data_IF_018038241949
#
_entry.id   IF_018038241949
#
_cell.length_a   1.000
_cell.length_b   1.000
_cell.length_c   1.000
_cell.angle_alpha   90.00
_cell.angle_beta   90.00
_cell.angle_gamma   90.00
#
_symmetry.space_group_name_H-M   'P 1'
#
loop_
_entity.id
_entity.type
_entity.pdbx_description
1 polymer ?
#
# COMPACT_ATOMS: atom_id res chain seq x y z
N UNK A 1 5.39 -11.13 -14.35
CA UNK A 1 5.16 -12.60 -13.40
C UNK A 1 5.96 -11.67 -12.63
N UNK A 2 5.84 -11.50 -11.31
CA UNK A 2 6.47 -11.30 -9.96
C UNK A 2 7.64 -12.46 -9.56
N UNK A 3 8.78 -12.31 -9.94
CA UNK A 3 9.72 -13.43 -9.06
C UNK A 3 9.27 -13.76 -7.43
N UNK A 4 8.89 -14.35 -6.93
CA UNK A 4 8.74 -14.50 -5.46
C UNK A 4 10.43 -15.22 -5.20
N UNK A 5 10.62 -14.51 -3.59
CA UNK A 5 11.94 -14.50 -3.35
C UNK A 5 11.68 -15.76 -2.21
N UNK A 6 12.71 -16.13 -1.47
CA UNK A 6 12.19 -17.32 -0.05
C UNK A 6 11.49 -16.21 1.16
N UNK A 7 11.67 -14.94 1.09
CA UNK A 7 11.21 -14.07 2.02
C UNK A 7 10.15 -13.74 1.69
N UNK A 8 8.99 -14.29 3.20
CA UNK A 8 7.79 -13.86 2.91
C UNK A 8 7.31 -12.09 3.51
N UNK A 9 6.72 -11.52 3.53
CA UNK A 9 6.92 -9.95 4.05
C UNK A 9 5.17 -10.13 4.74
N UNK A 10 4.85 -10.55 5.88
CA UNK A 10 3.39 -10.39 6.38
C UNK A 10 3.52 -9.73 7.75
N UNK A 11 2.23 -9.44 7.91
CA UNK A 11 2.26 -8.65 9.58
C UNK A 11 0.82 -8.96 10.13
N UNK A 12 0.78 -9.96 11.16
CA UNK A 12 0.15 -10.24 11.99
C UNK A 12 -0.37 -9.11 12.53
N UNK A 13 -1.99 -8.65 12.55
CA UNK A 13 -2.69 -7.55 13.68
C UNK A 13 -3.87 -8.09 14.08
N UNK A 14 -3.50 -7.59 15.86
CA UNK A 14 -4.29 -7.85 17.13
C UNK A 14 -5.69 -7.17 16.73
N UNK A 15 -6.44 -7.53 16.40
CA UNK A 15 -7.49 -6.53 15.81
C UNK A 15 -8.57 -6.60 17.71
N UNK A 16 -8.17 -7.59 18.76
CA UNK A 16 -8.72 -7.44 20.07
C UNK A 16 -8.01 -6.82 20.79
N UNK A 17 -8.90 -5.24 21.01
CA UNK A 17 -8.72 -4.51 22.11
C UNK A 17 -7.54 -3.75 22.43
N UNK A 18 -7.58 -2.46 23.10
CA UNK A 18 -6.69 -1.51 23.54
C UNK A 18 -6.11 -2.16 24.62
N UNK A 19 -4.42 -2.11 24.38
CA UNK A 19 -3.83 -1.40 25.31
C UNK A 19 -2.28 -1.52 24.87
N UNK A 20 -2.41 0.01 25.08
CA UNK A 20 -0.42 0.30 24.66
C UNK A 20 -0.41 1.46 26.23
N UNK A 21 0.15 0.73 27.51
CA UNK A 21 0.41 2.06 28.03
C UNK A 21 1.87 1.88 27.60
N UNK A 22 2.08 2.19 26.49
CA UNK A 22 3.56 3.09 25.91
C UNK A 22 3.80 4.87 26.39
N UNK A 23 4.93 4.36 27.44
CA UNK A 23 5.63 5.25 27.56
C UNK A 23 6.39 6.54 27.09
N UNK A 24 5.78 7.08 26.33
CA UNK A 24 6.34 8.32 24.90
C UNK A 24 5.51 8.67 23.86
N UNK A 25 5.92 9.51 22.97
CA UNK A 25 5.15 10.35 22.19
C UNK A 25 4.23 9.24 21.25
N UNK A 26 4.76 7.94 21.27
CA UNK A 26 4.21 6.97 20.53
C UNK A 26 2.76 6.98 21.30
N UNK A 27 2.79 6.75 22.39
CA UNK A 27 1.15 6.50 23.14
C UNK A 27 0.03 7.64 22.70
N UNK A 28 0.39 9.09 22.30
CA UNK A 28 -0.20 10.16 21.98
C UNK A 28 -0.84 9.52 20.01
N UNK A 29 -0.12 8.64 19.58
CA UNK A 29 -0.35 8.02 18.41
C UNK A 29 -1.87 8.26 18.48
N UNK A 30 -2.91 9.09 18.47
CA UNK A 30 -4.18 9.37 17.97
C UNK A 30 -4.34 9.43 16.55
N UNK A 31 -5.33 9.72 15.96
CA UNK A 31 -5.75 9.52 14.90
C UNK A 31 -5.22 10.49 14.12
N UNK A 32 -5.01 11.65 14.65
CA UNK A 32 -4.17 13.08 14.01
C UNK A 32 -2.96 12.93 13.88
N UNK A 33 -2.49 12.63 14.91
CA UNK A 33 -1.00 11.78 14.58
C UNK A 33 -0.24 11.25 13.54
N UNK A 34 -0.99 9.72 13.85
CA UNK A 34 -0.81 8.75 12.57
C UNK A 34 -1.15 9.34 11.50
N UNK A 35 -1.99 10.06 11.33
CA UNK A 35 -1.89 10.81 9.62
C UNK A 35 -1.22 11.87 9.73
N UNK A 36 -0.73 12.79 10.43
CA UNK A 36 -0.01 13.63 9.79
C UNK A 36 2.03 12.67 9.65
N UNK A 37 2.30 11.71 10.40
CA UNK A 37 3.09 11.01 10.19
C UNK A 37 3.01 10.31 8.98
N UNK A 38 2.19 9.75 8.63
CA UNK A 38 1.69 8.90 7.57
C UNK A 38 1.54 10.01 6.33
N UNK A 39 1.27 11.25 6.02
CA UNK A 39 1.19 12.38 5.25
C UNK A 39 2.46 13.06 4.91
N UNK A 40 3.17 13.07 6.20
CA UNK A 40 5.18 13.56 6.29
C UNK A 40 6.03 12.30 5.27
N UNK A 41 5.30 11.44 4.63
CA UNK A 41 5.97 10.27 3.96
C UNK A 41 6.07 10.62 2.22
N UNK A 42 7.07 10.56 1.64
CA UNK A 42 7.75 10.83 0.58
C UNK A 42 6.56 9.85 -0.44
N UNK A 43 6.57 8.53 0.17
CA UNK A 43 6.09 7.45 -0.69
C UNK A 43 4.61 7.68 -0.74
N UNK A 44 4.15 7.10 -1.88
CA UNK A 44 2.42 6.61 -2.38
C UNK A 44 2.67 5.35 -0.99
N UNK A 45 1.80 5.59 -0.45
CA UNK A 45 1.10 4.58 0.61
C UNK A 45 -0.58 3.99 -0.14
N UNK A 46 -1.19 3.17 -0.33
CA UNK A 46 -1.75 2.55 -0.46
C UNK A 46 -2.51 1.14 0.15
N UNK A 47 -3.64 1.33 1.06
CA UNK A 47 -4.14 -0.27 1.57
C UNK A 47 -5.60 -0.63 1.11
N UNK A 48 -5.45 -1.76 0.72
CA UNK A 48 -6.57 -2.49 0.48
C UNK A 48 -7.29 -3.43 1.20
N UNK A 49 -8.21 -3.99 1.21
CA UNK A 49 -8.79 -5.21 1.92
C UNK A 49 -8.31 -6.47 1.19
N UNK A 50 -8.76 -7.49 1.64
CA UNK A 50 -8.92 -9.00 1.19
C UNK A 50 -9.73 -9.27 -0.17
N UNK A 51 -10.55 -8.02 -0.71
CA UNK A 51 -11.80 -7.96 -2.10
C UNK A 51 -10.96 -7.31 -3.11
N UNK A 52 -9.74 -6.45 -2.18
CA UNK A 52 -9.21 -5.48 -3.48
C UNK A 52 -9.75 -3.87 -3.42
N UNK A 53 -10.53 -3.72 -2.39
CA UNK A 53 -11.60 -2.66 -2.12
C UNK A 53 -10.43 -1.65 -1.41
N UNK A 54 -10.05 -0.27 -2.07
CA UNK A 54 -9.05 0.84 -0.86
C UNK A 54 -10.07 1.21 0.12
N UNK A 55 -9.44 0.57 0.88
CA UNK A 55 -8.98 1.45 2.23
C UNK A 55 -8.90 2.89 3.05
N UNK A 56 -7.54 3.26 2.22
CA UNK A 56 -6.82 4.27 2.28
C UNK A 56 -5.82 4.26 1.17
N UNK A 57 -5.28 5.76 0.95
CA UNK A 57 -4.31 6.37 0.30
C UNK A 57 -4.30 7.40 0.46
N UNK A 58 -2.63 7.87 1.06
CA UNK A 58 -2.10 8.80 1.23
C UNK A 58 -2.14 9.96 0.25
N UNK A 59 -2.07 11.32 0.76
CA UNK A 59 -2.09 12.17 -0.11
C UNK A 59 -0.97 12.49 -0.97
N UNK A 60 0.37 11.82 -1.01
CA UNK A 60 1.49 11.02 -2.13
C UNK A 60 1.38 10.57 -2.74
N UNK A 61 0.69 9.49 -2.37
CA UNK A 61 -0.24 8.20 -3.10
C UNK A 61 -1.22 8.74 -4.55
N UNK A 62 -1.84 9.30 -3.78
CA UNK A 62 -3.10 10.01 -4.77
C UNK A 62 -2.30 10.62 -5.62
N UNK A 63 -1.87 11.83 -5.71
CA UNK A 63 -0.72 12.64 -6.41
C UNK A 63 0.18 11.23 -7.45
N UNK A 64 0.72 10.29 -6.89
CA UNK A 64 1.70 9.50 -7.74
C UNK A 64 0.64 8.87 -8.60
N UNK A 65 -0.61 8.83 -8.52
CA UNK A 65 -1.49 7.48 -8.74
C UNK A 65 -2.30 8.07 -9.74
N UNK A 66 -1.96 9.69 -9.42
CA UNK A 66 -3.51 10.51 -10.12
C UNK A 66 -4.51 10.48 -10.38
N UNK A 67 -4.93 9.80 -8.55
CA UNK A 67 -6.49 9.70 -8.46
C UNK A 67 -7.17 10.86 -7.67
N UNK A 68 -8.34 10.77 -7.28
CA UNK A 68 -8.88 11.76 -6.54
C UNK A 68 -9.47 10.99 -5.21
N UNK A 69 -8.80 11.58 -3.81
CA UNK A 69 -8.21 10.67 -2.62
C UNK A 69 -9.45 10.02 -2.30
N UNK A 70 -10.55 10.68 -2.23
CA UNK A 70 -11.88 10.63 -1.31
C UNK A 70 -12.41 9.43 -2.54
N UNK A 71 -12.80 9.98 -3.77
CA UNK A 71 -13.50 9.53 -4.07
C UNK A 71 -12.46 7.87 -5.02
N UNK A 72 -11.90 7.52 -4.27
CA UNK A 72 -11.05 5.99 -3.91
C UNK A 72 -11.51 5.35 -3.19
N UNK A 73 -11.90 5.91 -2.09
CA UNK A 73 -12.23 4.79 -0.78
C UNK A 73 -13.71 4.08 -1.40
N UNK A 74 -13.59 2.87 -0.71
CA UNK A 74 -14.48 2.18 -0.79
C UNK A 74 -15.01 1.61 -2.53
N UNK A 75 -13.66 1.61 -3.32
CA UNK A 75 -13.48 1.35 -4.71
C UNK A 75 -12.85 0.52 -4.74
N UNK A 76 -12.90 -0.77 -5.97
CA UNK A 76 -12.13 -1.87 -5.97
C UNK A 76 -10.97 -0.99 -6.76
N UNK A 77 -9.86 -1.41 -6.71
CA UNK A 77 -8.77 -0.72 -6.90
C UNK A 77 -8.62 -0.98 -8.85
N UNK A 78 -8.84 -1.82 -9.24
CA UNK A 78 -8.84 -2.27 -10.90
C UNK A 78 -10.28 -1.21 -11.70
N UNK A 79 -11.01 -0.59 -10.71
CA UNK A 79 -11.61 0.31 -11.18
C UNK A 79 -11.14 1.66 -11.40
N UNK A 80 -10.49 2.16 -10.68
CA UNK A 80 -10.14 3.21 -10.95
C UNK A 80 -8.24 3.80 -11.48
N UNK A 81 -7.37 2.82 -11.15
CA UNK A 81 -6.42 2.39 -11.95
C UNK A 81 -6.56 2.23 -13.90
N UNK A 82 -5.94 3.15 -14.82
CA UNK A 82 -6.26 2.53 -16.13
C UNK A 82 -4.71 1.39 -16.97
N UNK A 83 -4.14 0.66 -15.46
CA UNK A 83 -3.61 -0.06 -15.50
C UNK A 83 -3.68 -1.22 -14.57
N UNK A 84 -3.25 -2.49 -14.56
CA UNK A 84 -3.14 -3.95 -13.99
C UNK A 84 -2.37 -3.66 -12.54
N UNK A 85 -3.36 -3.62 -11.26
CA UNK A 85 -2.39 -3.15 -9.66
C UNK A 85 -1.89 -4.13 -9.64
N UNK A 86 -0.42 -4.43 -9.18
CA UNK A 86 0.26 -5.63 -9.01
C UNK A 86 0.17 -5.92 -7.49
N UNK A 87 -0.78 -5.22 -6.38
CA UNK A 87 -1.05 -5.39 -5.33
C UNK A 87 -2.39 -6.36 -5.41
N UNK A 88 -2.68 -7.08 -6.16
CA UNK A 88 -3.67 -7.88 -6.44
C UNK A 88 -3.04 -9.32 -6.33
N UNK A 89 -2.04 -9.35 -7.09
CA UNK A 89 -1.43 -10.59 -7.47
C UNK A 89 -0.42 -10.40 -6.13
N UNK A 90 0.01 -9.54 -5.08
CA UNK A 90 -0.16 -9.97 -3.39
C UNK A 90 -0.80 -10.20 -2.56
N UNK A 91 -2.09 -10.04 -3.09
CA UNK A 91 -3.46 -10.34 -2.42
C UNK A 91 -3.90 -11.93 -2.47
N UNK A 92 -3.66 -12.37 -3.91
CA UNK A 92 -3.65 -13.80 -4.44
C UNK A 92 -2.81 -14.71 -4.27
N UNK A 93 -1.45 -14.48 -4.35
CA UNK A 93 -0.38 -15.15 -3.78
C UNK A 93 -0.11 -14.81 -1.83
N UNK A 94 -0.82 -14.17 -1.56
CA UNK A 94 -0.55 -14.12 0.24
C UNK A 94 1.06 -13.96 0.81
N UNK A 95 1.70 -13.34 -0.06
CA UNK A 95 2.87 -12.93 0.00
C UNK A 95 3.13 -11.93 -0.17
N UNK A 96 4.09 -11.19 0.77
CA UNK A 96 4.69 -9.96 0.09
C UNK A 96 5.81 -9.40 -0.25
N UNK A 97 6.40 -8.73 -0.48
CA UNK A 97 7.92 -7.92 -1.15
C UNK A 97 8.23 -6.86 -0.66
N UNK A 98 9.28 -6.52 -0.49
CA UNK A 98 10.12 -5.02 -0.43
C UNK A 98 11.05 -4.67 -1.34
N UNK A 99 11.27 -3.49 -1.54
CA UNK A 99 12.21 -2.55 -2.42
C UNK A 99 12.02 -2.89 -3.90
N UNK A 100 11.03 -3.31 -4.77
CA UNK A 100 11.12 -4.34 -5.60
C UNK A 100 10.36 -3.48 -6.88
N UNK A 101 11.50 -3.18 -7.51
CA UNK A 101 11.46 -2.30 -9.13
C UNK A 101 10.26 -3.00 -10.11
N UNK A 102 9.23 -2.22 -10.70
CA UNK A 102 8.36 -2.77 -10.85
C UNK A 102 7.94 -1.66 -12.72
N UNK A 103 7.67 -1.67 -13.88
CA UNK A 103 7.56 -1.18 -15.16
C UNK A 103 5.86 -0.93 -15.36
N UNK A 104 5.48 -0.33 -15.02
CA UNK A 104 4.20 -0.45 -15.37
C UNK A 104 3.72 0.45 -16.58
N UNK A 105 2.67 0.21 -17.63
CA UNK A 105 2.31 0.89 -18.47
C UNK A 105 0.79 1.38 -18.54
N UNK A 106 0.60 2.57 -18.27
CA UNK A 106 -0.22 3.67 -18.02
C UNK A 106 -1.00 3.95 -19.74
N UNK A 107 -1.98 3.46 -20.21
CA UNK A 107 -2.28 4.00 -21.41
C UNK A 107 -2.52 5.62 -21.34
N UNK A 108 -2.85 6.36 -20.21
CA UNK A 108 -2.98 7.90 -20.47
C UNK A 108 -1.50 8.47 -20.00
N UNK A 109 -0.45 7.91 -19.16
CA UNK A 109 0.48 8.28 -18.88
C UNK A 109 1.92 7.44 -19.41
N UNK A 110 1.72 6.76 -20.08
CA UNK A 110 2.92 5.89 -20.97
C UNK A 110 3.81 4.78 -19.78
N UNK A 111 4.97 4.73 -19.81
CA UNK A 111 5.83 3.57 -19.06
C UNK A 111 6.39 4.26 -18.03
N UNK A 112 6.02 4.10 -17.12
CA UNK A 112 6.45 4.38 -15.35
C UNK A 112 7.04 3.05 -14.63
N UNK A 113 7.88 3.97 -14.04
CA UNK A 113 9.24 2.94 -13.34
C UNK A 113 8.57 3.02 -11.72
N UNK A 114 7.77 2.09 -10.83
CA UNK A 114 8.00 2.44 -9.60
C UNK A 114 9.23 1.21 -8.57
N UNK A 115 9.42 1.96 -7.36
CA UNK A 115 10.09 0.94 -6.64
C UNK A 115 8.57 0.88 -5.21
N UNK A 116 8.44 -0.48 -4.99
CA UNK A 116 7.41 -1.01 -4.34
C UNK A 116 7.77 -1.98 -3.48
N UNK A 117 6.86 -1.58 -1.96
CA UNK A 117 6.79 -2.91 -1.15
C UNK A 117 5.26 -3.45 -0.82
N UNK A 118 5.62 -4.30 -0.85
CA UNK A 118 3.87 -5.00 -0.19
C UNK A 118 3.95 -5.56 0.60
N UNK A 119 3.24 -5.46 1.97
CA UNK A 119 3.29 -6.03 3.14
C UNK A 119 1.52 -6.72 3.21
N UNK A 120 1.30 -7.93 3.62
CA UNK A 120 0.30 -8.66 3.97
C UNK A 120 0.12 -8.60 5.17
N UNK A 121 -1.22 -8.04 5.58
CA UNK A 121 -2.27 -7.93 6.68
C UNK A 121 -2.94 -9.98 7.04
N UNK A 122 -2.45 -10.19 8.23
CA UNK A 122 -3.24 -11.16 8.64
C UNK A 122 -3.57 -10.96 10.02
N UNK A 123 -4.89 -11.52 10.22
CA UNK A 123 -4.96 -11.54 11.43
C UNK A 123 -4.55 -13.09 12.18
N UNK A 124 -4.39 -12.50 13.74
CA UNK A 124 -3.98 -13.82 14.76
C UNK A 124 -4.42 -15.49 14.38
N UNK A 125 -5.66 -15.35 13.38
CA UNK A 125 -5.73 -16.69 13.01
C UNK A 125 -5.91 -17.15 11.81
N UNK A 126 -4.79 -16.29 10.87
CA UNK A 126 -4.05 -16.31 9.80
C UNK A 126 -4.80 -16.36 8.42
N UNK A 127 -6.33 -15.35 9.20
CA UNK A 127 -7.19 -15.00 7.83
C UNK A 127 -6.57 -13.66 7.12
N UNK A 128 -6.60 -13.38 6.09
CA UNK A 128 -5.91 -12.64 5.22
C UNK A 128 -7.24 -11.23 5.42
N UNK A 129 -6.44 -10.52 5.68
CA UNK A 129 -7.21 -9.10 5.85
C UNK A 129 -7.05 -7.78 5.30
N UNK A 130 -5.82 -7.90 4.10
CA UNK A 130 -5.41 -6.42 3.04
C UNK A 130 -3.98 -6.87 2.59
N UNK A 131 -3.63 -6.00 2.26
CA UNK A 131 -2.65 -5.08 1.69
C UNK A 131 -2.03 -3.91 2.05
N UNK A 132 -1.18 -3.85 2.57
CA UNK A 132 -0.40 -2.31 2.82
C UNK A 132 0.47 -2.00 1.26
N UNK A 133 0.54 -1.26 0.38
CA UNK A 133 1.41 -0.87 -0.67
C UNK A 133 2.22 0.79 -0.80
N UNK A 134 3.41 0.26 -0.49
CA UNK A 134 4.28 1.43 -0.50
C UNK A 134 5.21 1.95 -2.01
N UNK A 135 5.09 2.74 -1.97
CA UNK A 135 5.78 3.34 -3.87
C UNK A 135 6.13 4.62 -3.69
N UNK A 136 7.58 4.17 -4.67
CA UNK A 136 7.65 6.18 -5.33
C UNK A 136 7.74 5.41 -6.94
N UNK A 137 7.50 6.67 -7.68
CA UNK A 137 7.51 6.75 -8.84
C UNK A 137 8.63 7.46 -9.14
N UNK A 138 9.91 6.71 -9.93
CA UNK A 138 11.35 7.25 -10.33
C UNK A 138 11.49 7.41 -11.30
N UNK A 139 11.84 8.91 -11.18
CA UNK A 139 12.02 9.70 -12.47
C UNK A 139 13.24 9.48 -13.58
N UNK A 140 12.84 8.82 -14.86
CA UNK A 140 14.01 8.48 -15.61
C UNK A 140 15.01 10.04 -15.92
N UNK A 141 15.45 10.35 -15.19
CA UNK A 141 17.13 11.26 -15.57
C UNK A 141 17.28 11.42 -16.99
N UNK A 142 16.45 11.83 -17.90
CA UNK A 142 17.24 11.39 -19.49
C UNK A 142 19.01 12.57 -19.06
N UNK A 143 19.81 11.14 -19.46
CA UNK A 143 20.97 12.28 -19.86
C UNK A 143 21.48 12.41 -20.94
#
# INVERSE_FOLDING_TARGET
>A
MIQWTQTSHMVDIDIEEKHVAAHGLLSLASEPILKTIIDSISDGILIIDAKGIVLYINQQGSQILSLDQFASIGRHISEILDFRPVILDVLEAGQGYLEKEFYLHSPSRGKMRFIKSAIVLRDRRGRLLGVIDTFRLVESMHI
#
